data_IF_324851487544
#
_entry.id   IF_324851487544
#
_cell.length_a   1.000
_cell.length_b   1.000
_cell.length_c   1.000
_cell.angle_alpha   90.00
_cell.angle_beta   90.00
_cell.angle_gamma   90.00
#
_symmetry.space_group_name_H-M   'P 1'
#
loop_
_entity.id
_entity.type
_entity.pdbx_description
1 polymer ?
#
# COMPACT_ATOMS: atom_id res chain seq x y z
N UNK A 1 47.90 -49.48 -97.97
CA UNK A 1 46.79 -49.27 -97.44
C UNK A 1 46.98 -49.53 -95.89
N UNK A 2 47.08 -48.78 -95.21
CA UNK A 2 47.25 -48.74 -93.21
C UNK A 2 46.41 -47.52 -93.03
N UNK A 3 45.37 -47.95 -92.45
CA UNK A 3 44.09 -47.07 -92.27
C UNK A 3 44.86 -46.75 -90.38
N UNK A 4 44.52 -45.26 -90.22
CA UNK A 4 45.22 -44.64 -89.13
C UNK A 4 44.37 -44.99 -88.11
N UNK A 5 44.55 -45.84 -87.34
CA UNK A 5 43.21 -45.31 -86.25
C UNK A 5 43.92 -44.61 -84.73
N UNK A 6 43.57 -43.17 -84.80
CA UNK A 6 43.35 -42.58 -83.82
C UNK A 6 42.19 -42.78 -83.04
N UNK A 7 42.46 -43.01 -81.72
CA UNK A 7 41.90 -43.22 -80.65
C UNK A 7 41.31 -42.14 -79.64
N UNK A 8 40.37 -40.78 -79.99
CA UNK A 8 40.58 -40.21 -78.84
C UNK A 8 39.47 -40.67 -77.92
N UNK A 9 40.26 -40.62 -76.70
CA UNK A 9 38.99 -40.93 -75.52
C UNK A 9 38.76 -39.94 -74.68
N UNK A 10 37.35 -39.16 -74.78
CA UNK A 10 37.02 -38.35 -73.92
C UNK A 10 36.58 -39.15 -72.77
N UNK A 11 36.79 -38.81 -71.55
CA UNK A 11 36.39 -39.52 -70.39
C UNK A 11 35.97 -38.37 -69.24
N UNK A 12 35.27 -38.21 -68.76
CA UNK A 12 35.23 -36.93 -67.83
C UNK A 12 35.63 -36.97 -66.37
N UNK A 13 36.47 -35.67 -66.12
CA UNK A 13 36.48 -35.49 -64.83
C UNK A 13 35.48 -35.95 -63.91
N UNK A 14 35.49 -36.88 -63.39
CA UNK A 14 34.73 -37.18 -61.99
C UNK A 14 35.93 -36.40 -60.85
N UNK A 15 34.74 -35.03 -60.81
CA UNK A 15 35.10 -33.99 -59.83
C UNK A 15 34.47 -35.32 -58.39
N UNK A 16 35.01 -35.82 -57.56
CA UNK A 16 34.64 -36.30 -56.83
C UNK A 16 34.38 -34.90 -55.52
N UNK A 17 33.34 -33.74 -55.74
CA UNK A 17 32.94 -32.71 -54.90
C UNK A 17 32.34 -33.65 -53.41
N UNK A 18 33.46 -34.15 -53.01
CA UNK A 18 33.46 -34.17 -51.15
C UNK A 18 32.87 -32.67 -50.87
N UNK A 19 31.62 -32.66 -50.97
CA UNK A 19 30.60 -31.66 -50.32
C UNK A 19 31.58 -31.90 -48.69
N UNK A 20 32.41 -31.33 -47.99
CA UNK A 20 32.38 -31.20 -46.70
C UNK A 20 31.39 -30.98 -46.46
N UNK A 21 30.36 -31.37 -46.13
CA UNK A 21 29.19 -31.06 -44.98
C UNK A 21 29.87 -30.96 -43.80
N UNK A 22 30.83 -29.98 -42.96
CA UNK A 22 31.14 -29.54 -42.36
C UNK A 22 29.34 -29.48 -41.19
N UNK A 23 29.41 -30.81 -40.49
CA UNK A 23 28.66 -31.19 -39.76
C UNK A 23 29.26 -30.10 -38.46
N UNK A 24 28.98 -28.83 -38.06
CA UNK A 24 29.31 -28.19 -37.26
C UNK A 24 28.69 -28.81 -35.87
N UNK A 25 29.07 -29.99 -35.57
CA UNK A 25 28.50 -30.85 -34.64
C UNK A 25 28.63 -30.11 -33.30
N UNK A 26 28.50 -29.24 -32.62
CA UNK A 26 28.62 -28.24 -31.72
C UNK A 26 27.93 -29.43 -30.46
N UNK A 27 28.61 -29.36 -29.61
CA UNK A 27 28.62 -30.82 -28.72
C UNK A 27 27.55 -30.66 -27.90
N UNK A 28 26.49 -31.86 -28.31
CA UNK A 28 24.99 -32.15 -27.73
C UNK A 28 24.76 -31.12 -26.20
N UNK A 29 25.85 -31.41 -25.48
CA UNK A 29 26.21 -29.87 -24.27
C UNK A 29 26.02 -28.60 -24.52
N UNK A 30 26.34 -27.96 -25.95
CA UNK A 30 26.22 -26.29 -25.94
C UNK A 30 24.78 -26.50 -25.98
N UNK A 31 24.30 -26.77 -27.08
CA UNK A 31 22.87 -27.23 -27.30
C UNK A 31 21.88 -27.19 -26.27
N UNK A 32 21.96 -28.33 -25.46
CA UNK A 32 21.64 -27.84 -24.07
C UNK A 32 21.36 -26.96 -23.08
N UNK A 33 22.96 -26.20 -23.35
CA UNK A 33 22.90 -24.74 -22.26
C UNK A 33 21.96 -23.74 -22.99
N UNK A 34 21.95 -23.54 -24.53
CA UNK A 34 21.41 -22.93 -25.32
C UNK A 34 19.96 -22.74 -24.36
N UNK A 35 19.11 -24.35 -24.80
CA UNK A 35 17.93 -24.59 -24.44
C UNK A 35 17.61 -23.96 -23.42
N UNK A 36 18.87 -24.72 -22.56
CA UNK A 36 18.41 -23.82 -20.63
C UNK A 36 18.28 -22.38 -20.43
N UNK A 37 19.55 -21.63 -21.38
CA UNK A 37 19.58 -20.19 -20.94
C UNK A 37 18.30 -19.39 -21.79
N UNK A 38 17.35 -20.43 -22.90
CA UNK A 38 16.69 -19.69 -23.36
C UNK A 38 15.20 -20.17 -22.44
N UNK A 39 15.27 -21.42 -21.77
CA UNK A 39 13.78 -21.55 -20.70
C UNK A 39 14.44 -20.31 -19.38
N UNK A 40 15.76 -20.27 -19.00
CA UNK A 40 15.97 -19.38 -17.72
C UNK A 40 15.46 -17.98 -18.25
N UNK A 41 15.64 -17.09 -19.46
CA UNK A 41 14.87 -16.00 -20.28
C UNK A 41 13.11 -15.98 -20.44
N UNK A 42 13.02 -17.24 -20.60
CA UNK A 42 11.54 -17.19 -20.86
C UNK A 42 10.68 -16.80 -18.91
N UNK A 43 11.33 -17.65 -18.34
CA UNK A 43 10.98 -17.85 -17.05
C UNK A 43 11.26 -16.52 -16.17
N UNK A 44 12.19 -15.44 -16.44
CA UNK A 44 12.39 -13.99 -16.31
C UNK A 44 11.30 -13.17 -16.71
N UNK A 45 10.65 -13.79 -18.15
CA UNK A 45 10.13 -12.63 -18.65
C UNK A 45 8.41 -12.86 -17.78
N UNK A 46 8.32 -14.22 -17.74
CA UNK A 46 6.96 -14.68 -17.08
C UNK A 46 7.05 -14.09 -15.36
N UNK A 47 8.20 -14.31 -14.65
CA UNK A 47 8.08 -13.69 -13.54
C UNK A 47 7.66 -12.36 -13.31
N UNK A 48 8.36 -11.57 -14.44
CA UNK A 48 8.42 -9.93 -15.00
C UNK A 48 6.98 -9.58 -14.38
N UNK A 49 6.12 -10.14 -15.45
CA UNK A 49 4.62 -9.95 -15.48
C UNK A 49 3.55 -10.66 -14.35
N UNK A 50 4.20 -11.37 -13.60
CA UNK A 50 3.46 -11.82 -12.44
C UNK A 50 3.87 -10.97 -11.30
N UNK A 51 4.86 -10.03 -11.32
CA UNK A 51 5.20 -9.10 -10.30
C UNK A 51 4.16 -8.07 -10.50
N UNK A 52 4.16 -7.71 -12.09
CA UNK A 52 3.38 -6.73 -12.22
C UNK A 52 1.94 -6.70 -12.09
N UNK A 53 1.47 -7.73 -11.98
CA UNK A 53 0.09 -8.66 -11.95
C UNK A 53 -0.16 -8.00 -10.07
N UNK A 54 1.08 -8.62 -9.48
CA UNK A 54 0.76 -8.16 -7.88
C UNK A 54 0.72 -7.23 -7.26
N UNK A 55 1.66 -6.02 -8.06
CA UNK A 55 2.10 -4.50 -7.70
C UNK A 55 0.60 -4.28 -7.90
N UNK A 56 0.13 -4.42 -9.38
CA UNK A 56 -1.34 -3.60 -9.65
C UNK A 56 -2.56 -4.51 -8.50
N UNK A 57 -2.58 -5.25 -8.46
CA UNK A 57 -3.21 -5.89 -7.29
C UNK A 57 -3.21 -5.11 -5.98
N UNK A 58 -1.94 -4.67 -5.57
CA UNK A 58 -1.68 -4.18 -4.78
C UNK A 58 -2.28 -2.91 -4.43
N UNK A 59 -1.98 -2.15 -5.93
CA UNK A 59 -2.25 -0.59 -5.92
C UNK A 59 -3.71 -0.75 -5.63
N UNK A 60 -4.36 -1.55 -6.29
CA UNK A 60 -5.97 -1.72 -6.05
C UNK A 60 -6.60 -1.33 -4.95
N UNK A 61 -6.11 -2.27 -3.51
CA UNK A 61 -6.19 -2.47 -2.30
C UNK A 61 -5.79 -1.03 -1.40
N UNK A 62 -4.91 -0.54 -2.27
CA UNK A 62 -4.45 0.87 -2.08
C UNK A 62 -4.96 1.64 -1.60
N UNK A 63 -5.19 1.80 -3.65
CA UNK A 63 -6.36 2.87 -3.58
C UNK A 63 -7.74 2.71 -2.93
N UNK A 64 -8.24 1.24 -2.81
CA UNK A 64 -9.38 1.15 -2.03
C UNK A 64 -9.68 1.28 -0.50
N UNK A 65 -8.61 1.29 0.07
CA UNK A 65 -8.31 2.01 1.39
C UNK A 65 -8.19 3.41 1.94
N UNK A 66 -7.36 4.15 0.61
CA UNK A 66 -7.40 5.54 0.55
C UNK A 66 -8.35 6.35 0.44
N UNK A 67 -9.88 5.80 -0.51
CA UNK A 67 -11.14 5.95 -0.55
C UNK A 67 -11.72 5.74 0.72
N UNK A 68 -11.86 4.74 1.27
CA UNK A 68 -12.56 4.62 2.78
C UNK A 68 -11.78 5.62 3.72
N UNK A 69 -10.70 5.39 3.65
CA UNK A 69 -10.36 6.72 4.82
C UNK A 69 -10.25 7.86 4.80
N UNK A 70 -10.62 8.55 3.03
CA UNK A 70 -11.20 9.40 2.69
C UNK A 70 -12.38 9.75 2.98
N UNK A 71 -13.39 8.70 3.03
CA UNK A 71 -14.85 8.56 2.96
C UNK A 71 -15.04 9.09 4.41
N UNK A 72 -14.46 8.33 5.40
CA UNK A 72 -14.27 8.37 6.96
C UNK A 72 -14.05 9.61 7.36
N UNK A 73 -13.29 10.16 6.56
CA UNK A 73 -12.88 11.71 7.31
C UNK A 73 -13.81 12.79 6.93
N UNK A 74 -14.53 12.63 5.81
CA UNK A 74 -15.19 13.53 5.18
C UNK A 74 -16.46 12.87 6.69
N UNK A 75 -17.28 11.99 6.92
CA UNK A 75 -17.83 11.63 7.63
C UNK A 75 -17.57 12.15 8.90
N UNK A 76 -16.49 12.27 9.65
CA UNK A 76 -15.82 12.83 11.03
C UNK A 76 -16.17 14.70 11.14
N UNK A 77 -15.89 15.35 9.68
CA UNK A 77 -15.80 16.41 9.56
C UNK A 77 -17.55 17.03 8.82
N UNK A 78 -18.26 16.33 8.74
CA UNK A 78 -19.91 16.54 8.88
C UNK A 78 -20.23 16.43 10.21
N UNK A 79 -19.77 15.42 10.66
CA UNK A 79 -20.46 15.08 12.30
C UNK A 79 -19.57 16.36 12.84
N UNK A 80 -18.69 17.08 12.65
CA UNK A 80 -18.20 18.16 13.78
C UNK A 80 -18.62 18.86 13.10
N UNK A 81 -19.47 19.33 11.94
CA UNK A 81 -20.24 20.96 11.27
C UNK A 81 -21.47 20.49 11.91
N UNK A 82 -22.06 19.58 12.45
CA UNK A 82 -23.18 19.22 12.79
C UNK A 82 -23.06 19.87 14.45
N UNK A 83 -22.12 18.95 15.21
CA UNK A 83 -21.85 19.43 16.21
C UNK A 83 -21.84 20.39 16.72
N UNK A 84 -21.17 21.92 16.50
CA UNK A 84 -20.85 22.51 15.89
C UNK A 84 -21.83 23.52 15.69
N UNK A 85 -22.90 23.10 14.40
CA UNK A 85 -24.03 23.81 14.48
C UNK A 85 -25.02 23.88 15.77
N UNK A 86 -25.35 22.63 16.22
CA UNK A 86 -26.07 22.18 17.09
C UNK A 86 -25.92 22.78 18.76
N UNK A 87 -24.13 23.13 19.13
CA UNK A 87 -23.53 23.87 19.91
C UNK A 87 -23.43 24.94 19.04
N UNK A 88 -24.02 25.56 18.61
CA UNK A 88 -23.61 26.83 18.03
C UNK A 88 -24.78 28.08 19.52
N UNK A 89 -23.95 28.75 20.01
CA UNK A 89 -24.43 29.65 20.60
C UNK A 89 -25.53 30.81 20.23
N UNK A 90 -25.54 31.04 18.89
CA UNK A 90 -27.18 31.26 18.15
C UNK A 90 -28.18 30.55 18.22
N UNK A 91 -27.86 28.68 18.30
CA UNK A 91 -28.91 28.18 18.04
C UNK A 91 -29.55 28.17 19.82
N UNK A 92 -28.22 27.78 20.48
CA UNK A 92 -28.70 27.74 22.04
C UNK A 92 -29.70 29.34 22.53
N UNK A 93 -28.86 30.33 21.72
CA UNK A 93 -29.59 31.51 22.28
C UNK A 93 -31.28 31.74 21.74
N UNK A 94 -31.41 31.07 20.06
CA UNK A 94 -32.57 30.58 20.23
C UNK A 94 -34.03 29.79 20.68
N UNK A 95 -33.12 29.25 21.71
CA UNK A 95 -33.80 27.76 22.13
C UNK A 95 -33.92 28.92 23.26
N UNK A 96 -33.32 29.31 23.80
CA UNK A 96 -33.37 30.16 24.51
C UNK A 96 -34.31 31.41 25.34
N UNK A 97 -34.06 32.40 24.00
CA UNK A 97 -35.01 32.81 24.31
C UNK A 97 -36.63 32.70 23.65
N UNK A 98 -36.79 32.07 22.19
CA UNK A 98 -37.91 31.47 21.60
C UNK A 98 -38.81 30.49 22.60
N UNK A 99 -37.98 29.57 22.88
CA UNK A 99 -38.79 27.78 23.23
C UNK A 99 -39.03 28.41 24.61
N UNK A 100 -37.91 28.23 25.91
CA UNK A 100 -37.79 28.89 27.22
C UNK A 100 -38.21 30.14 27.68
N UNK A 101 -38.35 30.74 27.02
CA UNK A 101 -38.88 32.49 27.31
C UNK A 101 -38.12 32.78 27.71
N UNK A 102 -36.41 32.68 28.01
CA UNK A 102 -35.59 33.08 28.73
C UNK A 102 -35.10 34.66 27.91
N UNK A 103 -34.90 35.83 29.15
CA UNK A 103 -34.80 37.12 29.04
C UNK A 103 -33.49 37.81 29.29
N UNK A 104 -32.62 38.35 29.19
CA UNK A 104 -31.19 38.08 29.21
C UNK A 104 -31.42 39.24 30.60
N UNK A 105 -30.26 38.97 31.43
CA UNK A 105 -30.49 40.20 32.82
C UNK A 105 -29.65 41.18 32.38
N UNK A 106 -30.56 41.89 33.17
CA UNK A 106 -29.88 43.74 32.96
C UNK A 106 -28.92 43.65 33.74
N UNK A 107 -28.19 42.53 34.89
CA UNK A 107 -27.02 43.21 35.35
C UNK A 107 -26.73 41.50 36.05
N UNK A 108 -25.68 41.16 35.99
CA UNK A 108 -25.08 39.93 36.63
C UNK A 108 -24.03 40.19 37.75
N UNK A 109 -24.70 39.63 38.54
CA UNK A 109 -23.88 39.82 40.21
C UNK A 109 -22.84 38.72 40.35
N UNK A 110 -21.57 38.66 40.24
CA UNK A 110 -21.05 37.88 40.66
C UNK A 110 -20.49 37.67 42.32
N UNK A 111 -21.17 36.71 43.43
CA UNK A 111 -20.86 36.56 44.71
C UNK A 111 -19.40 35.42 44.40
N UNK A 112 -18.19 36.36 45.18
CA UNK A 112 -17.09 35.46 45.36
C UNK A 112 -17.45 34.55 46.64
N UNK A 113 -17.93 33.51 46.74
CA UNK A 113 -17.61 32.85 48.04
C UNK A 113 -16.74 32.84 48.32
N UNK A 114 -15.64 32.88 49.68
CA UNK A 114 -14.50 32.83 50.13
C UNK A 114 -14.82 31.49 50.50
N UNK A 115 -14.16 30.39 50.23
CA UNK A 115 -14.56 29.19 50.43
C UNK A 115 -13.31 29.17 51.84
N UNK A 116 -13.69 29.19 53.03
CA UNK A 116 -13.07 28.50 54.14
C UNK A 116 -13.23 26.88 54.01
N UNK A 117 -12.35 26.15 53.08
CA UNK A 117 -12.23 24.56 53.77
C UNK A 117 -13.90 23.85 53.58
N UNK A 118 -15.05 24.04 52.61
CA UNK A 118 -16.10 23.71 52.45
C UNK A 118 -15.15 22.55 51.67
N UNK A 119 -15.25 21.18 52.35
CA UNK A 119 -14.93 20.03 51.22
C UNK A 119 -15.65 20.60 50.06
N UNK A 120 -14.79 20.19 48.81
CA UNK A 120 -15.03 20.27 47.83
C UNK A 120 -15.98 18.99 47.07
N UNK A 121 -17.28 19.13 47.42
CA UNK A 121 -17.96 18.52 46.02
C UNK A 121 -17.85 18.78 45.24
N UNK A 122 -16.71 18.20 44.50
CA UNK A 122 -15.63 17.89 43.63
C UNK A 122 -16.86 17.11 43.08
N UNK A 123 -17.99 18.00 41.90
CA UNK A 123 -18.72 17.68 40.46
C UNK A 123 -17.50 17.01 40.21
N UNK A 124 -17.71 15.39 40.12
CA UNK A 124 -16.09 14.86 39.50
C UNK A 124 -16.11 15.35 38.11
N UNK A 125 -15.29 15.97 37.73
CA UNK A 125 -14.54 16.21 36.26
C UNK A 125 -15.24 14.70 35.70
N UNK A 126 -16.54 15.20 34.97
CA UNK A 126 -17.02 14.54 34.15
C UNK A 126 -15.99 13.48 33.40
N UNK A 127 -15.89 12.04 34.19
CA UNK A 127 -14.26 11.70 34.16
C UNK A 127 -13.65 12.02 32.53
N UNK A 128 -12.42 11.67 32.74
CA UNK A 128 -11.38 11.54 31.75
C UNK A 128 -11.75 10.24 32.11
N UNK A 129 -12.89 9.62 31.31
CA UNK A 129 -13.49 8.21 30.95
C UNK A 129 -11.96 8.25 29.59
N UNK A 130 -11.01 7.50 30.03
CA UNK A 130 -9.93 6.69 29.33
C UNK A 130 -10.59 6.06 28.64
N UNK A 131 -10.94 6.82 27.52
CA UNK A 131 -11.80 5.89 26.40
C UNK A 131 -11.14 4.49 26.42
N UNK A 132 -11.96 3.75 26.58
CA UNK A 132 -11.53 1.86 26.82
C UNK A 132 -10.07 1.84 25.81
N UNK A 133 -10.48 2.54 24.38
CA UNK A 133 -9.05 2.50 23.48
C UNK A 133 -7.88 3.11 23.73
N UNK A 134 -8.09 4.60 24.15
CA UNK A 134 -7.18 5.29 25.07
C UNK A 134 -5.86 4.41 25.74
N UNK A 135 -6.63 3.90 27.03
CA UNK A 135 -5.98 2.69 27.82
C UNK A 135 -5.22 1.74 27.14
N UNK A 136 -5.88 1.03 25.93
CA UNK A 136 -5.26 -0.01 25.17
C UNK A 136 -4.09 0.53 24.45
N UNK A 137 -4.35 1.55 23.55
CA UNK A 137 -3.05 1.93 22.68
C UNK A 137 -2.54 2.58 23.46
N UNK A 138 -2.39 2.88 24.91
CA UNK A 138 -0.93 3.39 25.77
C UNK A 138 -0.38 2.44 26.69
N UNK A 139 -1.20 0.87 26.68
CA UNK A 139 -0.61 -0.35 27.35
C UNK A 139 -0.01 -0.72 25.97
N UNK A 140 -0.29 -0.49 24.66
CA UNK A 140 0.30 -1.35 23.99
C UNK A 140 1.72 -0.64 23.32
N UNK A 141 1.32 1.19 23.13
CA UNK A 141 2.95 1.47 22.66
C UNK A 141 3.78 0.99 24.34
N UNK A 142 3.38 1.50 25.22
CA UNK A 142 4.72 1.24 26.13
C UNK A 142 5.23 -0.21 26.28
N UNK A 143 4.25 -1.59 25.92
CA UNK A 143 4.71 -3.14 25.60
C UNK A 143 5.57 -2.65 24.04
N UNK A 144 5.41 -2.10 23.28
CA UNK A 144 6.51 -2.23 21.82
C UNK A 144 7.27 -1.40 22.32
N UNK A 145 7.46 -0.34 22.90
CA UNK A 145 8.32 0.99 23.21
C UNK A 145 9.09 0.00 24.30
N UNK A 146 9.02 -0.84 25.00
CA UNK A 146 9.56 -1.55 26.12
C UNK A 146 10.62 -2.79 25.33
N UNK A 147 9.97 -3.32 24.36
CA UNK A 147 10.82 -4.17 23.80
C UNK A 147 12.26 -4.49 22.80
N UNK A 148 11.80 -2.85 22.40
CA UNK A 148 12.87 -2.15 22.01
C UNK A 148 13.90 -2.05 22.59
N UNK A 149 14.21 -1.77 24.54
CA UNK A 149 14.62 -0.83 25.13
C UNK A 149 15.56 -1.71 25.75
N UNK A 150 15.27 -3.09 25.96
CA UNK A 150 15.83 -4.28 26.80
C UNK A 150 17.14 -4.95 25.59
N UNK A 151 17.47 -4.47 24.17
CA UNK A 151 17.99 -5.45 23.63
C UNK A 151 19.16 -4.81 23.32
N UNK A 152 19.63 -3.44 24.52
CA UNK A 152 20.78 -2.85 23.80
C UNK A 152 21.63 -2.99 25.86
N UNK A 153 21.47 -3.55 26.26
CA UNK A 153 22.50 -3.70 27.49
C UNK A 153 23.51 -5.12 27.56
#
# INVERSE_FOLDING_TARGET
MLQTNYHYTYQGKNAHNKVNASSNSMSGKMALFYIFLLLLFALILVSYICQSVKITHLNYKVSSLEEELNSIQREVDSLNLKVAREMSVARIETIARNDLKMVEPDKVEFVFLRNRELEEDIYPVPGQREIFFVRVINDFLERVGTVRAEELR
#
